data_IF_097399595905
#
_entry.id   IF_097399595905
#
_cell.length_a   1.000
_cell.length_b   1.000
_cell.length_c   1.000
_cell.angle_alpha   90.00
_cell.angle_beta   90.00
_cell.angle_gamma   90.00
#
_symmetry.space_group_name_H-M   'P 1'
#
loop_
_entity.id
_entity.type
_entity.pdbx_description
1 polymer ?
#
# COMPACT_ATOMS: atom_id res chain seq x y z
N UNK A 1 -16.57 -82.13 6.89
CA UNK A 1 -15.57 -80.86 7.41
C UNK A 1 -14.71 -80.45 6.54
N UNK A 2 -14.96 -78.96 6.14
CA UNK A 2 -14.28 -78.29 5.59
C UNK A 2 -15.06 -76.95 5.91
N UNK A 3 -14.10 -76.07 7.04
CA UNK A 3 -14.46 -74.84 7.35
C UNK A 3 -13.92 -73.90 6.06
N UNK A 4 -15.26 -73.13 5.08
CA UNK A 4 -15.15 -72.52 4.37
C UNK A 4 -15.13 -70.62 5.48
N UNK A 5 -13.35 -70.15 5.24
CA UNK A 5 -12.85 -69.25 6.01
C UNK A 5 -13.46 -68.07 4.88
N UNK A 6 -14.59 -66.75 5.27
CA UNK A 6 -14.35 -65.78 4.52
C UNK A 6 -13.60 -64.72 4.69
N UNK A 7 -12.78 -64.24 4.10
CA UNK A 7 -11.71 -63.13 4.78
C UNK A 7 -11.92 -62.24 3.80
N UNK A 8 -12.58 -61.18 4.59
CA UNK A 8 -13.02 -60.04 4.87
C UNK A 8 -11.48 -59.09 4.32
N UNK A 9 -11.80 -58.56 2.81
CA UNK A 9 -11.16 -57.70 2.10
C UNK A 9 -11.71 -56.09 2.34
N UNK A 10 -10.99 -55.70 3.58
CA UNK A 10 -11.31 -54.13 4.38
C UNK A 10 -10.10 -53.41 3.37
N UNK A 11 -10.27 -52.91 2.32
CA UNK A 11 -9.71 -51.62 1.28
C UNK A 11 -9.68 -50.42 2.02
N UNK A 12 -8.99 -50.34 3.03
CA UNK A 12 -8.45 -49.01 3.45
C UNK A 12 -8.28 -47.55 2.34
N UNK A 13 -9.24 -46.80 1.92
CA UNK A 13 -9.25 -45.69 1.13
C UNK A 13 -8.09 -44.77 1.75
N UNK A 14 -6.77 -44.70 1.64
CA UNK A 14 -6.36 -43.58 2.12
C UNK A 14 -6.19 -42.33 0.93
N UNK A 15 -7.36 -41.72 1.36
CA UNK A 15 -7.28 -40.41 0.93
C UNK A 15 -6.10 -39.77 1.21
N UNK A 16 -5.41 -39.77 -0.04
CA UNK A 16 -4.02 -39.16 -0.05
C UNK A 16 -4.60 -37.92 -0.48
N UNK A 17 -4.76 -36.73 0.47
CA UNK A 17 -4.85 -34.98 0.00
C UNK A 17 -3.16 -34.71 -0.42
N UNK A 18 -3.10 -34.77 -1.88
CA UNK A 18 -1.91 -34.57 -2.90
C UNK A 18 -2.09 -32.83 -2.62
N UNK A 19 -0.71 -32.52 -1.36
CA UNK A 19 -0.34 -31.38 -1.29
C UNK A 19 -0.12 -30.83 -2.54
N UNK A 20 -1.19 -29.77 -3.21
CA UNK A 20 -0.56 -28.88 -4.28
C UNK A 20 0.37 -27.60 -4.11
N UNK A 21 1.70 -28.10 -3.64
CA UNK A 21 2.50 -27.28 -3.57
C UNK A 21 2.72 -27.04 -5.12
N UNK A 22 2.41 -25.78 -5.82
CA UNK A 22 2.53 -25.26 -6.73
C UNK A 22 2.10 -23.91 -6.70
N UNK A 23 2.60 -23.13 -5.74
CA UNK A 23 2.18 -21.76 -6.28
C UNK A 23 4.49 -21.07 -5.58
N UNK A 24 4.77 -20.77 -6.89
CA UNK A 24 6.14 -20.40 -6.72
C UNK A 24 6.26 -19.00 -5.47
N UNK A 25 6.97 -19.72 -4.39
CA UNK A 25 7.48 -19.16 -3.32
C UNK A 25 7.64 -18.17 -3.89
N UNK A 26 7.06 -17.00 -3.20
CA UNK A 26 7.96 -15.58 -3.42
C UNK A 26 9.15 -15.96 -3.10
N UNK A 27 10.13 -15.43 -3.58
CA UNK A 27 11.67 -15.04 -3.16
C UNK A 27 11.25 -14.57 -1.75
N UNK A 28 11.45 -14.78 -0.67
CA UNK A 28 11.86 -14.63 0.80
C UNK A 28 12.42 -13.47 0.68
N UNK A 29 12.42 -11.95 0.32
CA UNK A 29 13.15 -11.20 0.81
C UNK A 29 13.03 -10.98 1.77
N UNK A 30 14.21 -11.24 3.21
CA UNK A 30 14.23 -10.78 4.13
C UNK A 30 14.47 -9.28 4.24
N UNK A 31 13.76 -8.67 5.17
CA UNK A 31 13.61 -6.96 5.98
C UNK A 31 14.98 -7.01 6.32
N UNK A 32 16.03 -5.73 5.64
CA UNK A 32 16.76 -5.52 6.20
C UNK A 32 16.74 -4.37 6.97
N UNK A 33 16.09 -3.88 7.95
CA UNK A 33 15.84 -2.72 8.76
C UNK A 33 17.08 -1.56 8.97
N UNK A 34 18.02 -1.20 7.26
CA UNK A 34 19.07 -0.62 8.14
C UNK A 34 18.87 0.42 7.33
N UNK A 35 19.45 1.85 7.05
CA UNK A 35 19.40 3.01 6.39
C UNK A 35 21.15 3.41 6.24
N UNK A 36 21.69 3.56 5.42
CA UNK A 36 22.86 4.19 4.91
C UNK A 36 22.77 5.34 4.96
N UNK A 37 23.54 5.82 6.13
CA UNK A 37 24.15 7.17 6.62
C UNK A 37 25.47 7.99 5.62
N UNK A 38 25.05 9.11 5.18
CA UNK A 38 25.78 10.07 4.00
C UNK A 38 27.24 10.00 4.92
N UNK A 39 27.73 9.55 6.22
CA UNK A 39 28.58 9.55 7.12
C UNK A 39 29.86 8.16 6.30
N UNK A 40 28.97 7.49 5.78
CA UNK A 40 29.05 6.06 6.11
C UNK A 40 28.84 4.89 6.92
N UNK A 41 28.04 5.30 7.96
CA UNK A 41 27.49 4.53 8.90
C UNK A 41 26.25 4.27 8.48
N UNK A 42 26.28 2.55 8.83
CA UNK A 42 24.64 1.72 8.57
C UNK A 42 23.92 2.28 10.20
N UNK A 43 22.78 2.46 9.52
CA UNK A 43 21.87 2.83 10.93
C UNK A 43 20.67 2.01 11.27
N UNK A 44 20.20 1.06 12.14
CA UNK A 44 18.95 0.35 12.33
C UNK A 44 17.76 1.36 12.23
N UNK A 45 16.84 1.16 12.09
CA UNK A 45 15.58 1.92 12.26
C UNK A 45 15.09 2.13 13.25
N UNK A 46 15.43 0.86 14.51
CA UNK A 46 15.48 1.69 15.85
C UNK A 46 15.97 2.86 16.37
N UNK A 47 17.22 2.92 15.22
CA UNK A 47 18.68 3.85 15.90
C UNK A 47 17.74 5.41 15.47
N UNK A 48 17.00 5.62 14.77
CA UNK A 48 16.24 7.09 14.11
C UNK A 48 15.15 6.94 14.35
N UNK A 49 15.28 8.12 14.70
CA UNK A 49 14.13 8.75 15.13
C UNK A 49 12.51 9.25 14.32
N UNK A 50 11.60 8.58 14.55
CA UNK A 50 10.18 8.81 14.41
C UNK A 50 10.39 7.22 13.82
N UNK A 51 9.12 6.75 12.39
CA UNK A 51 8.56 5.81 12.27
C UNK A 51 8.87 5.98 10.22
N UNK A 52 9.48 4.82 9.90
CA UNK A 52 9.06 4.49 8.18
C UNK A 52 8.12 4.09 7.87
N UNK A 53 6.74 3.93 8.63
CA UNK A 53 5.59 3.31 8.13
C UNK A 53 4.48 4.44 8.70
N UNK A 54 3.98 4.65 8.20
CA UNK A 54 2.52 5.76 8.34
C UNK A 54 1.76 5.33 9.48
N UNK A 55 1.98 3.82 9.66
CA UNK A 55 0.90 2.90 10.55
C UNK A 55 1.91 1.69 10.98
N UNK A 56 2.33 1.37 12.04
CA UNK A 56 3.69 0.94 12.35
C UNK A 56 3.04 -0.81 13.47
N UNK A 57 2.33 -0.71 13.19
CA UNK A 57 1.64 -2.28 13.61
C UNK A 57 1.04 -2.86 12.74
N UNK A 58 1.43 -4.11 12.49
CA UNK A 58 0.75 -5.13 11.87
C UNK A 58 -0.19 -4.99 12.03
N UNK A 59 -1.08 -5.55 10.61
CA UNK A 59 -2.92 -5.46 10.65
C UNK A 59 -3.35 -6.82 9.86
N UNK A 60 -4.20 -6.99 10.10
CA UNK A 60 -4.95 -8.21 9.12
C UNK A 60 -5.21 -7.65 8.08
N UNK A 61 -5.14 -8.26 6.64
CA UNK A 61 -4.46 -8.28 5.58
C UNK A 61 -5.55 -8.90 4.43
N UNK A 62 -6.08 -9.09 3.45
CA UNK A 62 -6.25 -9.78 2.90
C UNK A 62 -5.78 -9.39 1.24
N UNK A 63 -4.48 -9.91 1.12
CA UNK A 63 -3.87 -10.01 -0.55
C UNK A 63 -4.81 -10.67 -1.63
N UNK A 64 -4.98 -10.25 -2.56
CA UNK A 64 -6.30 -10.20 -3.82
C UNK A 64 -7.00 -11.54 -3.17
N UNK A 65 -7.81 -11.70 -3.71
CA UNK A 65 -9.30 -12.85 -3.59
C UNK A 65 -8.78 -14.23 -2.96
N UNK A 66 -7.38 -15.15 -3.84
CA UNK A 66 -7.51 -16.36 -3.48
C UNK A 66 -6.31 -16.15 -2.51
N UNK A 67 -5.95 -15.29 -1.63
CA UNK A 67 -4.28 -15.71 -1.03
C UNK A 67 -5.26 -15.63 0.89
N UNK A 68 -4.86 -16.20 1.94
CA UNK A 68 -4.96 -16.53 3.30
C UNK A 68 -4.74 -14.94 3.39
N UNK A 69 -5.42 -14.72 4.85
CA UNK A 69 -5.82 -12.97 5.15
C UNK A 69 -4.28 -13.40 6.18
N UNK A 70 -3.57 -12.13 6.22
CA UNK A 70 -1.52 -12.26 6.75
C UNK A 70 -1.83 -10.97 7.42
N UNK A 71 -1.02 -11.03 8.55
CA UNK A 71 -0.74 -9.68 9.49
C UNK A 71 0.28 -8.92 7.84
N UNK A 72 -0.14 -7.81 7.83
CA UNK A 72 0.92 -7.22 6.92
C UNK A 72 0.78 -5.16 6.89
N UNK A 73 1.85 -5.04 7.32
CA UNK A 73 1.88 -3.32 7.26
C UNK A 73 2.85 -2.72 5.90
N UNK A 74 2.39 -1.30 5.80
CA UNK A 74 3.58 -0.55 4.62
C UNK A 74 3.89 0.41 5.25
N UNK A 75 5.51 0.20 4.29
CA UNK A 75 6.14 0.81 4.83
C UNK A 75 6.17 2.18 3.42
N UNK A 76 6.16 2.83 4.29
CA UNK A 76 6.12 3.94 3.05
C UNK A 76 7.16 4.46 3.01
N UNK A 77 8.84 4.77 3.29
CA UNK A 77 10.37 4.61 3.18
C UNK A 77 10.43 3.94 1.60
N UNK A 78 10.26 2.17 1.75
CA UNK A 78 10.62 1.76 0.95
C UNK A 78 9.82 1.34 0.10
N UNK A 79 8.11 2.26 0.30
CA UNK A 79 7.24 1.03 -0.86
C UNK A 79 6.79 -0.25 -0.93
N UNK A 80 6.94 -0.60 0.32
CA UNK A 80 6.64 -2.27 0.24
C UNK A 80 5.68 -2.32 1.48
N UNK A 81 5.07 -4.12 1.13
CA UNK A 81 4.21 -4.27 2.07
C UNK A 81 4.80 -5.33 2.68
N UNK A 82 4.95 -5.15 3.71
CA UNK A 82 5.82 -6.53 4.53
C UNK A 82 4.98 -6.89 5.61
N UNK A 83 4.95 -8.62 5.47
CA UNK A 83 4.19 -9.25 6.31
C UNK A 83 5.07 -10.03 7.24
N UNK A 84 4.45 -10.60 8.27
CA UNK A 84 4.54 -11.59 8.83
C UNK A 84 4.46 -13.41 8.79
N UNK A 85 5.43 -13.98 9.04
CA UNK A 85 5.20 -15.49 8.66
C UNK A 85 5.93 -16.57 9.17
N UNK A 86 6.15 -17.36 10.15
CA UNK A 86 7.01 -18.22 10.95
C UNK A 86 7.66 -16.85 11.78
N UNK A 87 7.32 -16.00 12.47
CA UNK A 87 8.13 -15.31 13.22
C UNK A 87 8.88 -14.49 12.41
N UNK A 88 9.11 -14.35 11.17
CA UNK A 88 10.10 -13.36 10.29
C UNK A 88 8.79 -12.81 9.72
N UNK A 89 9.67 -11.22 9.27
CA UNK A 89 9.01 -10.49 8.18
C UNK A 89 9.84 -10.37 7.05
N UNK A 90 9.15 -11.05 5.42
CA UNK A 90 9.32 -10.73 4.47
C UNK A 90 8.43 -9.59 3.34
N UNK A 91 8.48 -9.12 2.28
CA UNK A 91 8.35 -8.17 1.66
C UNK A 91 7.30 -8.84 0.64
N UNK A 92 5.66 -8.39 0.43
CA UNK A 92 4.94 -8.92 -0.85
C UNK A 92 5.96 -8.28 -1.83
N UNK A 93 5.99 -9.63 -2.87
CA UNK A 93 6.61 -9.13 -4.78
C UNK A 93 5.67 -7.82 -5.05
N UNK A 94 6.59 -6.86 -5.86
CA UNK A 94 5.70 -6.02 -6.82
C UNK A 94 5.51 -6.58 -7.97
N UNK A 95 3.78 -7.29 -8.17
CA UNK A 95 3.45 -7.18 -9.06
C UNK A 95 1.80 -7.84 -9.67
N UNK A 96 1.15 -8.78 -10.25
CA UNK A 96 -0.45 -8.03 -10.42
C UNK A 96 -0.97 -8.99 -9.61
N UNK A 97 -0.53 -10.29 -9.46
CA UNK A 97 -0.89 -11.11 -8.20
C UNK A 97 -0.88 -10.52 -6.85
N UNK A 98 -0.07 -9.73 -6.31
CA UNK A 98 0.17 -9.04 -4.97
C UNK A 98 -0.51 -7.66 -4.96
N UNK A 99 -0.93 -7.51 -6.34
CA UNK A 99 -1.38 -5.63 -6.12
C UNK A 99 -2.73 -4.88 -5.70
N UNK A 100 -3.29 -5.92 -4.74
CA UNK A 100 -4.28 -5.59 -3.82
C UNK A 100 -4.29 -5.78 -2.71
N UNK A 101 -3.59 -4.98 -1.76
CA UNK A 101 -4.44 -5.69 -0.44
C UNK A 101 -5.14 -4.63 0.53
N UNK A 102 -6.74 -5.51 0.96
CA UNK A 102 -7.10 -4.56 1.79
C UNK A 102 -6.74 -5.36 3.43
N UNK A 103 -6.57 -3.90 3.97
CA UNK A 103 -6.69 -3.93 5.71
C UNK A 103 -8.04 -4.41 6.16
N UNK A 104 -8.06 -5.47 6.93
CA UNK A 104 -9.81 -6.22 7.14
C UNK A 104 -9.96 -5.30 8.06
N UNK A 105 -9.17 -4.78 9.21
CA UNK A 105 -9.69 -3.78 10.43
C UNK A 105 -10.11 -2.33 10.01
N UNK A 106 -9.53 -1.48 9.08
CA UNK A 106 -9.78 -0.58 8.65
C UNK A 106 -10.58 -0.20 7.02
N UNK A 107 -10.87 -1.71 6.38
CA UNK A 107 -10.99 -1.48 5.28
C UNK A 107 -10.39 -0.70 4.34
N UNK A 108 -9.25 0.07 4.46
CA UNK A 108 -7.92 0.48 3.81
C UNK A 108 -7.65 -0.56 2.71
N UNK A 109 -7.95 0.27 1.17
CA UNK A 109 -7.47 -0.27 0.25
C UNK A 109 -5.89 0.13 -0.17
N UNK A 110 -5.01 -0.68 -0.43
CA UNK A 110 -3.76 -0.40 -0.80
C UNK A 110 -3.47 -1.32 -2.43
N UNK A 111 -3.24 -0.31 -2.99
CA UNK A 111 -2.65 -0.89 -4.31
C UNK A 111 -1.78 -0.83 -5.15
N UNK A 112 -1.12 -1.75 -5.78
CA UNK A 112 0.04 -1.30 -6.51
C UNK A 112 -0.13 -1.08 -8.25
N UNK A 113 0.57 0.06 -8.32
CA UNK A 113 0.26 0.22 -9.60
C UNK A 113 2.17 0.51 -10.49
N UNK A 114 1.56 -0.53 -11.90
CA UNK A 114 2.98 -0.25 -12.84
C UNK A 114 2.64 0.41 -13.67
N UNK A 115 2.87 1.40 -13.70
CA UNK A 115 2.83 2.63 -14.44
C UNK A 115 4.37 3.02 -14.92
N UNK A 116 4.63 3.50 -16.34
CA UNK A 116 5.58 3.76 -16.35
C UNK A 116 6.04 5.39 -16.32
N UNK A 117 5.24 5.90 -15.43
CA UNK A 117 5.11 7.21 -15.00
C UNK A 117 5.32 7.44 -13.80
N UNK A 118 4.72 8.60 -13.41
CA UNK A 118 5.23 8.98 -11.55
C UNK A 118 4.09 8.31 -10.73
N UNK A 119 3.47 7.10 -11.50
CA UNK A 119 2.11 5.96 -11.01
C UNK A 119 2.98 4.98 -10.47
N UNK A 120 4.31 4.78 -10.72
CA UNK A 120 4.62 3.44 -10.29
C UNK A 120 4.68 3.19 -8.52
N UNK A 121 4.16 2.23 -8.10
CA UNK A 121 4.09 2.04 -6.49
C UNK A 121 2.65 2.07 -5.51
N UNK A 122 3.33 1.83 -4.84
CA UNK A 122 1.72 1.49 -3.83
C UNK A 122 1.08 2.60 -3.56
N UNK A 123 -1.07 2.89 -3.72
CA UNK A 123 -1.52 3.92 -3.24
C UNK A 123 -2.90 3.46 -2.51
N UNK A 124 -2.99 4.04 -1.71
CA UNK A 124 -4.35 4.09 -1.17
C UNK A 124 -5.32 4.12 -2.39
N UNK A 125 -6.67 3.31 -2.52
CA UNK A 125 -7.53 3.90 -3.16
C UNK A 125 -8.75 4.14 -2.26
N UNK A 126 -8.79 5.69 -2.07
CA UNK A 126 -10.01 6.25 -1.41
C UNK A 126 -11.25 6.22 -1.48
N UNK A 127 -11.60 6.20 -2.75
CA UNK A 127 -12.75 6.20 -3.96
C UNK A 127 -12.23 5.38 -5.35
N UNK A 128 -13.42 4.52 -5.18
CA UNK A 128 -13.54 3.37 -6.46
C UNK A 128 -14.13 3.88 -7.22
N UNK A 129 -14.29 3.49 -8.72
CA UNK A 129 -15.46 3.83 -9.32
C UNK A 129 -14.79 4.27 -11.14
N UNK A 130 -15.10 4.68 -12.04
CA UNK A 130 -15.01 5.33 -13.65
C UNK A 130 -14.20 5.80 -13.39
N UNK A 131 -14.16 7.06 -12.23
CA UNK A 131 -12.86 7.79 -11.47
C UNK A 131 -12.02 7.21 -10.08
N UNK A 132 -10.85 6.81 -9.79
CA UNK A 132 -10.11 6.76 -8.85
C UNK A 132 -9.81 7.85 -8.27
N UNK A 133 -9.96 7.63 -6.90
CA UNK A 133 -9.05 8.52 -6.01
C UNK A 133 -7.87 8.52 -5.48
N UNK A 134 -6.73 8.35 -5.29
CA UNK A 134 -5.54 7.97 -4.96
C UNK A 134 -5.09 8.64 -4.11
N UNK A 135 -4.00 7.88 -3.06
CA UNK A 135 -3.12 8.35 -2.33
C UNK A 135 -2.21 8.00 -1.84
N UNK A 136 -1.09 8.65 -2.32
CA UNK A 136 0.49 8.48 -1.75
C UNK A 136 0.57 9.12 -0.81
N UNK A 137 1.36 8.22 0.10
CA UNK A 137 1.97 8.61 1.32
C UNK A 137 3.78 8.25 1.33
N UNK A 138 4.30 9.12 1.41
CA UNK A 138 5.69 9.17 1.36
C UNK A 138 6.26 9.33 2.51
N UNK A 139 7.97 8.91 3.25
CA UNK A 139 8.19 8.75 4.43
C UNK A 139 10.11 9.13 3.38
N UNK A 140 10.46 9.70 4.53
CA UNK A 140 11.75 10.65 3.74
C UNK A 140 12.93 10.45 4.79
N UNK A 141 13.89 9.60 5.12
CA UNK A 141 15.13 9.63 5.84
C UNK A 141 16.22 10.91 5.84
N UNK A 142 15.92 11.51 6.82
CA UNK A 142 16.57 12.82 7.42
C UNK A 142 17.59 12.57 7.79
N UNK A 143 19.09 12.85 7.31
CA UNK A 143 19.85 12.50 8.30
C UNK A 143 20.38 12.95 8.88
N UNK A 144 21.50 13.06 10.03
CA UNK A 144 22.32 13.36 11.12
C UNK A 144 22.61 14.40 10.34
N UNK A 145 22.07 15.61 11.38
CA UNK A 145 23.12 16.99 10.77
C UNK A 145 24.27 17.22 11.95
N UNK A 146 25.36 17.78 11.72
CA UNK A 146 26.38 17.56 12.79
C UNK A 146 26.06 19.14 13.50
N UNK A 147 25.83 19.36 14.26
CA UNK A 147 26.38 20.76 15.37
C UNK A 147 27.50 21.89 14.56
N UNK A 148 26.86 23.02 13.95
CA UNK A 148 27.51 24.15 13.40
C UNK A 148 28.59 24.23 14.83
N UNK A 149 28.77 24.24 15.87
CA UNK A 149 29.52 24.97 17.11
C UNK A 149 29.22 23.96 18.01
N UNK A 150 30.56 24.19 18.77
CA UNK A 150 30.36 23.61 20.74
C UNK A 150 29.54 23.76 21.14
N UNK A 151 28.55 24.58 20.96
CA UNK A 151 27.49 25.14 21.63
C UNK A 151 26.20 24.59 21.34
N UNK A 152 26.06 23.86 19.64
CA UNK A 152 24.64 23.55 19.09
C UNK A 152 25.33 22.27 19.67
N UNK A 153 23.76 21.43 19.71
CA UNK A 153 23.80 20.06 19.53
C UNK A 153 23.42 19.23 18.14
N UNK A 154 23.84 18.06 18.06
CA UNK A 154 23.72 17.42 17.00
C UNK A 154 22.38 17.03 16.48
N UNK A 155 21.85 17.18 14.65
CA UNK A 155 20.63 16.82 15.08
C UNK A 155 20.44 15.25 14.65
N UNK A 156 19.33 14.28 15.24
CA UNK A 156 19.49 13.16 15.07
C UNK A 156 18.95 12.79 13.76
N UNK A 157 19.46 11.72 13.64
CA UNK A 157 18.84 11.05 12.13
C UNK A 157 16.97 11.02 12.47
N UNK A 158 16.41 10.97 11.19
CA UNK A 158 14.99 10.99 11.61
C UNK A 158 14.03 9.97 10.51
N UNK A 159 13.12 9.54 10.38
CA UNK A 159 11.83 9.66 9.35
C UNK A 159 11.07 10.80 9.61
N UNK A 160 10.37 11.24 8.41
CA UNK A 160 9.53 12.04 8.33
C UNK A 160 8.94 11.59 7.31
N UNK A 161 7.34 11.63 8.03
CA UNK A 161 6.16 11.34 6.94
C UNK A 161 6.00 12.49 6.08
N UNK A 162 5.85 12.41 4.99
CA UNK A 162 5.81 13.85 3.95
C UNK A 162 4.39 13.91 3.69
N UNK A 163 3.20 15.30 3.69
CA UNK A 163 2.10 15.58 3.11
C UNK A 163 1.82 14.70 2.35
N UNK A 164 0.69 14.24 1.93
CA UNK A 164 -0.07 12.99 0.71
C UNK A 164 0.30 13.39 -0.14
N UNK A 165 0.56 12.79 -1.48
CA UNK A 165 -0.31 13.23 -2.75
C UNK A 165 -1.22 13.01 -3.18
N UNK A 166 -2.15 13.31 -3.57
CA UNK A 166 -3.40 12.91 -3.97
C UNK A 166 -3.06 12.70 -5.92
N UNK A 167 -4.26 11.87 -6.26
CA UNK A 167 -4.33 11.31 -7.71
C UNK A 167 -5.59 11.37 -8.14
N UNK A 168 -6.16 11.49 -8.95
CA UNK A 168 -7.55 11.09 -9.78
C UNK A 168 -7.47 10.48 -11.03
N UNK A 169 -7.53 9.20 -10.81
CA UNK A 169 -7.37 8.25 -12.12
C UNK A 169 -8.78 8.13 -12.74
N UNK A 170 -8.64 9.06 -14.29
CA UNK A 170 -9.53 8.97 -14.86
C UNK A 170 -9.47 8.07 -16.80
N UNK A 171 -10.31 7.74 -17.23
CA UNK A 171 -10.30 7.30 -18.52
C UNK A 171 -9.50 7.78 -19.47
N UNK A 172 -9.53 9.17 -19.29
CA UNK A 172 -8.71 10.39 -19.84
C UNK A 172 -6.93 10.29 -19.53
N UNK A 173 -6.32 10.06 -18.24
CA UNK A 173 -5.43 10.07 -17.82
C UNK A 173 -5.25 10.26 -16.11
N UNK A 174 -4.21 11.22 -15.82
CA UNK A 174 -4.43 11.41 -14.53
C UNK A 174 -4.52 12.53 -13.74
N UNK A 175 -4.74 12.76 -13.32
CA UNK A 175 -4.77 14.35 -12.65
C UNK A 175 -3.72 14.26 -11.06
N UNK A 176 -2.66 14.62 -11.32
CA UNK A 176 -1.66 14.95 -10.43
C UNK A 176 -1.82 16.01 -9.35
N UNK A 177 -2.47 15.50 -7.97
CA UNK A 177 -2.25 16.73 -7.28
C UNK A 177 -3.32 17.86 -7.20
N UNK A 178 -4.87 17.54 -7.60
CA UNK A 178 -5.53 18.31 -8.27
C UNK A 178 -5.95 19.74 -7.24
N UNK A 179 -5.23 20.90 -7.91
CA UNK A 179 -4.62 21.62 -7.10
C UNK A 179 -5.52 23.04 -7.68
N UNK A 180 -6.39 22.94 -7.77
CA UNK A 180 -7.56 24.09 -8.57
C UNK A 180 -9.06 23.88 -9.48
N UNK A 181 -9.93 24.56 -9.42
CA UNK A 181 -11.09 23.96 -10.16
C UNK A 181 -10.99 23.84 -11.90
N UNK A 182 -9.68 24.90 -12.43
CA UNK A 182 -9.49 25.06 -13.91
C UNK A 182 -8.83 23.15 -14.13
N UNK A 183 -7.84 22.80 -13.21
CA UNK A 183 -7.36 21.79 -13.68
C UNK A 183 -8.14 20.61 -13.61
N UNK A 184 -9.50 20.44 -12.95
CA UNK A 184 -10.49 19.88 -12.84
C UNK A 184 -11.25 19.93 -14.07
N UNK A 185 -11.64 21.21 -14.61
CA UNK A 185 -12.90 21.30 -15.33
C UNK A 185 -11.66 20.96 -17.02
N UNK A 186 -10.49 21.25 -17.13
CA UNK A 186 -9.56 21.07 -18.18
C UNK A 186 -10.03 19.55 -18.47
N UNK A 187 -10.09 18.53 -18.03
CA UNK A 187 -10.16 16.96 -17.46
C UNK A 187 -11.24 16.15 -17.55
N UNK A 188 -12.17 17.61 -17.52
CA UNK A 188 -13.81 16.94 -17.76
C UNK A 188 -14.32 17.96 -18.70
N UNK A 189 -14.20 18.58 -19.76
CA UNK A 189 -14.83 19.08 -20.69
C UNK A 189 -16.57 19.25 -20.96
N UNK A 190 -16.55 17.95 -20.68
CA UNK A 190 -18.43 17.29 -20.92
C UNK A 190 -18.83 17.50 -19.81
N UNK A 191 -18.20 18.10 -18.65
CA UNK A 191 -18.86 18.50 -17.32
C UNK A 191 -18.44 19.68 -16.80
N UNK A 192 -18.24 20.65 -17.45
CA UNK A 192 -18.21 22.09 -17.27
C UNK A 192 -18.92 22.78 -16.35
N UNK A 193 -19.94 22.83 -17.15
CA UNK A 193 -21.73 23.57 -16.60
C UNK A 193 -21.48 23.02 -15.00
N UNK A 194 -21.57 21.63 -14.88
CA UNK A 194 -21.94 20.87 -13.87
C UNK A 194 -20.98 21.03 -12.60
N UNK A 195 -19.59 21.50 -13.01
CA UNK A 195 -18.38 21.18 -12.07
C UNK A 195 -18.33 22.63 -12.04
N UNK A 196 -18.80 23.93 -12.46
CA UNK A 196 -18.96 25.25 -11.69
C UNK A 196 -20.28 25.40 -11.41
N UNK A 197 -21.02 24.70 -11.06
CA UNK A 197 -22.26 24.38 -9.91
C UNK A 197 -21.37 23.94 -9.06
N UNK A 198 -21.27 23.07 -8.88
CA UNK A 198 -20.83 22.26 -7.86
C UNK A 198 -19.31 22.65 -6.84
N UNK A 199 -18.67 23.27 -7.47
CA UNK A 199 -17.23 24.17 -7.15
C UNK A 199 -18.24 25.82 -6.55
N UNK A 200 -19.05 26.03 -6.71
CA UNK A 200 -20.17 27.36 -6.29
C UNK A 200 -20.42 26.70 -4.87
N UNK A 201 -21.48 25.76 -4.73
CA UNK A 201 -21.99 25.56 -3.97
C UNK A 201 -21.17 24.60 -2.50
N UNK A 202 -20.19 24.28 -3.23
CA UNK A 202 -19.20 22.97 -1.90
C UNK A 202 -18.37 23.84 -1.51
N UNK A 203 -17.77 24.54 -1.80
CA UNK A 203 -16.47 25.26 -1.53
C UNK A 203 -15.19 24.17 -1.40
N UNK A 204 -14.66 23.18 -2.43
CA UNK A 204 -13.84 22.62 -2.06
C UNK A 204 -12.57 23.25 -1.66
N UNK A 205 -11.74 22.70 -1.12
CA UNK A 205 -10.39 22.41 -0.67
C UNK A 205 -9.44 21.85 -1.27
N UNK A 206 -9.21 21.73 -1.92
CA UNK A 206 -8.16 20.65 -2.96
C UNK A 206 -6.80 19.77 -1.53
N UNK A 207 -7.31 20.98 -0.69
CA UNK A 207 -5.61 20.14 0.18
C UNK A 207 -6.31 19.33 1.36
N UNK A 208 -7.67 19.16 1.05
CA UNK A 208 -8.15 18.44 2.57
C UNK A 208 -8.61 16.93 1.80
N UNK A 209 -8.96 15.86 2.08
CA UNK A 209 -9.36 14.89 1.97
C UNK A 209 -10.80 14.73 1.43
N UNK A 210 -11.14 14.58 2.53
CA UNK A 210 -12.68 14.97 2.52
C UNK A 210 -13.24 16.01 1.12
N UNK A 211 -12.85 17.01 0.82
CA UNK A 211 -13.33 17.69 -0.04
C UNK A 211 -12.98 16.79 -1.34
N UNK A 212 -11.72 16.34 -1.54
CA UNK A 212 -11.53 15.48 -2.99
C UNK A 212 -12.43 14.19 -2.77
N UNK A 213 -12.98 13.70 -1.40
CA UNK A 213 -13.87 12.95 -1.64
C UNK A 213 -15.10 12.96 -2.26
N UNK A 214 -15.39 14.24 -1.87
CA UNK A 214 -16.41 14.77 -2.52
C UNK A 214 -16.62 15.28 -4.10
N UNK A 215 -15.87 15.44 -4.41
CA UNK A 215 -15.47 15.56 -5.51
C UNK A 215 -15.18 14.68 -6.52
N UNK A 216 -14.66 12.98 -6.35
CA UNK A 216 -14.95 12.36 -7.07
C UNK A 216 -15.76 11.45 -7.27
N UNK A 217 -16.85 11.36 -5.98
CA UNK A 217 -18.24 10.79 -6.02
C UNK A 217 -19.41 12.10 -7.11
N UNK A 218 -19.08 12.82 -6.88
CA UNK A 218 -19.83 14.02 -7.94
C UNK A 218 -19.18 13.35 -9.41
N UNK A 219 -17.66 13.36 -9.60
CA UNK A 219 -17.44 13.14 -11.03
C UNK A 219 -18.10 11.74 -11.26
N UNK A 220 -18.43 10.72 -10.58
CA UNK A 220 -18.73 9.25 -10.71
C UNK A 220 -20.46 8.91 -10.72
N UNK A 221 -21.20 10.69 -10.73
CA UNK A 221 -22.09 10.80 -10.98
C UNK A 221 -22.39 10.57 -12.33
#
# INVERSE_FOLDING_TARGET
>A
MKKIIFLLFVSAYSASFGQLQNTAAPTDVFMHYRVNSKNGKQLSYDDIKGSPYNIKEFRSAKISENYETIMARYNSYTDEVEFQKNDKIYVLPKNDVFSNIIFTNTKDKLVYLTDKSDLSGYFFEIVSGKNTLLKKIKTVFIDVIPAESSYSEDKPAKFQTESPIYYIKTENGIIKNPGSKNNIIDNFPGKKEALDVFFKSNKIKFNKEEDLIKLVNFLNT
#
